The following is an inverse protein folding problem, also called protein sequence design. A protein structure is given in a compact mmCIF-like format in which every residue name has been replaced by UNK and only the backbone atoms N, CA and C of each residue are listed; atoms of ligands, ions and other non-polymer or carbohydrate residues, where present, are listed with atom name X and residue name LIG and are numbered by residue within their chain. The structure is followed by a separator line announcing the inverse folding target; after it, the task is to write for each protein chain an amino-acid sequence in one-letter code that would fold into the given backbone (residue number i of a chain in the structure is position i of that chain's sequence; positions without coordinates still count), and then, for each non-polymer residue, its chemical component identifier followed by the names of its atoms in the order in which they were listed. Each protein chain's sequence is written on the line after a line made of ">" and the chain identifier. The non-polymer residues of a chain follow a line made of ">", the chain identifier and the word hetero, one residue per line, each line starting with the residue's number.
data_IF_005373177117
#
_entry.id   IF_005373177117
#
_cell.length_a   1.000
_cell.length_b   1.000
_cell.length_c   1.000
_cell.angle_alpha   90.00
_cell.angle_beta   90.00
_cell.angle_gamma   90.00
#
_symmetry.space_group_name_H-M   'P 1'
#
loop_
_entity.id
_entity.type
_entity.pdbx_description
1 polymer ?
#
# COMPACT_ATOMS: atom_id res chain seq x y z
N UNK A 1 3.97 16.61 1.48
CA UNK A 1 4.71 16.29 1.21
C UNK A 1 4.71 14.67 0.92
N UNK A 2 4.60 14.21 2.56
CA UNK A 2 4.67 12.68 2.73
C UNK A 2 3.92 11.92 2.12
N UNK A 3 2.40 12.68 2.55
CA UNK A 3 0.90 11.76 2.00
C UNK A 3 0.75 11.88 0.70
N UNK A 4 0.58 13.27 0.03
CA UNK A 4 1.34 13.01 -1.35
C UNK A 4 2.09 12.16 -2.44
N UNK A 5 3.05 11.64 -1.74
CA UNK A 5 3.99 10.52 -2.67
C UNK A 5 3.27 9.20 -1.86
N UNK A 6 2.74 9.37 -0.76
CA UNK A 6 2.23 7.56 -0.36
C UNK A 6 0.79 7.42 -1.28
N UNK A 7 0.20 8.39 -1.72
CA UNK A 7 -0.88 8.59 -2.27
C UNK A 7 -0.79 8.57 -3.79
N UNK A 8 0.33 9.56 -4.60
CA UNK A 8 0.66 8.91 -6.34
C UNK A 8 1.43 7.68 -6.50
N UNK A 9 2.08 7.26 -5.35
CA UNK A 9 2.87 5.16 -5.54
C UNK A 9 1.69 4.61 -5.50
N UNK A 10 0.45 4.95 -4.33
CA UNK A 10 -0.17 3.95 -3.73
C UNK A 10 -1.02 3.80 -5.80
N UNK A 11 -1.31 4.82 -6.11
CA UNK A 11 -2.06 5.37 -7.80
C UNK A 11 -0.65 4.69 -8.74
N UNK A 12 0.36 4.70 -8.70
CA UNK A 12 0.95 4.04 -9.45
C UNK A 12 1.01 2.33 -9.58
N UNK A 13 0.67 1.71 -8.13
CA UNK A 13 0.86 0.31 -8.11
C UNK A 13 -0.41 -0.05 -8.86
N UNK A 14 -1.34 0.95 -8.32
CA UNK A 14 -2.99 0.47 -8.99
C UNK A 14 -2.94 0.51 -9.99
N UNK A 15 -2.36 1.71 -11.21
CA UNK A 15 -2.20 1.59 -12.37
C UNK A 15 -1.41 0.07 -12.88
N UNK A 16 -0.60 -0.44 -12.51
CA UNK A 16 0.01 -1.68 -12.44
C UNK A 16 -0.91 -2.97 -13.02
N UNK A 17 -1.78 -2.67 -11.26
CA UNK A 17 -2.67 -3.68 -11.35
C UNK A 17 -3.99 -3.64 -12.55
N UNK A 18 -4.35 -2.59 -12.86
CA UNK A 18 -5.21 -2.45 -13.63
C UNK A 18 -4.95 -2.77 -15.05
N UNK A 19 -3.22 -2.58 -15.97
CA UNK A 19 -2.84 -2.94 -16.92
C UNK A 19 -2.35 -4.66 -16.78
N UNK A 20 -2.11 -5.22 -15.91
CA UNK A 20 -1.98 -6.84 -15.80
C UNK A 20 -3.21 -7.55 -15.64
N UNK A 21 -4.60 -6.98 -14.78
CA UNK A 21 -5.85 -7.44 -15.36
C UNK A 21 -6.50 -7.49 -17.18
N UNK A 22 -5.85 -6.05 -17.94
CA UNK A 22 -6.54 -5.94 -18.89
C UNK A 22 -5.42 -6.82 -19.79
N UNK A 23 -4.28 -7.12 -19.76
CA UNK A 23 -3.27 -7.85 -20.35
C UNK A 23 -3.72 -9.20 -20.17
N UNK A 24 -4.20 -9.82 -18.83
CA UNK A 24 -5.15 -11.05 -18.54
C UNK A 24 -6.09 -11.78 -19.50
N UNK A 25 -6.66 -10.65 -19.59
CA UNK A 25 -8.21 -10.61 -20.39
C UNK A 25 -8.24 -10.64 -21.78
N UNK A 26 -6.73 -10.48 -22.37
CA UNK A 26 -6.43 -10.03 -23.78
C UNK A 26 -7.66 -8.87 -24.35
N UNK A 27 -7.74 -7.21 -23.66
CA UNK A 27 -8.89 -6.38 -24.27
C UNK A 27 -8.41 -6.29 -25.41
N UNK A 28 -9.06 -6.20 -26.18
CA UNK A 28 -8.68 -5.09 -27.73
C UNK A 28 -8.48 -4.06 -27.51
N UNK A 29 -7.39 -3.55 -28.17
CA UNK A 29 -6.60 -1.87 -27.99
C UNK A 29 -7.92 -1.23 -28.23
N UNK A 30 -9.25 -1.52 -28.94
CA UNK A 30 -10.25 -0.05 -28.83
C UNK A 30 -11.45 -0.40 -28.04
N UNK A 31 -10.85 -1.38 -27.29
CA UNK A 31 -12.00 -1.60 -25.49
C UNK A 31 -11.13 -0.95 -24.43
N UNK A 32 -9.71 -0.93 -24.57
CA UNK A 32 -8.70 -0.51 -23.45
C UNK A 32 -9.24 0.35 -22.60
N UNK A 33 -9.71 1.84 -23.35
CA UNK A 33 -9.82 3.08 -22.62
C UNK A 33 -11.14 2.88 -22.30
N UNK A 34 -12.07 2.04 -22.22
CA UNK A 34 -13.18 1.63 -21.69
C UNK A 34 -13.17 0.81 -20.61
N UNK A 35 -12.26 -0.38 -20.97
CA UNK A 35 -11.82 -1.38 -19.70
C UNK A 35 -11.25 -0.54 -18.46
N UNK A 36 -10.55 0.56 -18.99
CA UNK A 36 -9.01 0.60 -17.36
C UNK A 36 -9.83 1.95 -16.86
N UNK A 37 -10.40 2.63 -17.73
CA UNK A 37 -11.06 4.38 -17.22
C UNK A 37 -12.57 4.22 -16.73
N UNK A 38 -13.41 3.33 -17.30
CA UNK A 38 -14.55 2.98 -16.76
C UNK A 38 -14.84 2.14 -16.07
N UNK A 39 -14.38 0.71 -16.35
CA UNK A 39 -15.25 -0.09 -15.83
C UNK A 39 -13.91 -0.54 -14.68
N UNK A 40 -12.92 -0.39 -14.77
CA UNK A 40 -11.70 -0.82 -13.67
C UNK A 40 -11.34 0.91 -12.91
N UNK A 41 -12.43 1.50 -12.97
CA UNK A 41 -12.29 3.23 -12.53
C UNK A 41 -12.65 2.98 -10.71
N UNK A 42 -11.71 3.99 -9.91
CA UNK A 42 -11.88 3.72 -8.29
C UNK A 42 -13.70 3.81 -8.55
N UNK A 43 -14.25 4.33 -9.03
CA UNK A 43 -15.83 4.60 -8.79
C UNK A 43 -16.45 3.32 -8.79
N UNK A 44 -16.17 2.41 -9.89
CA UNK A 44 -16.65 0.91 -10.05
C UNK A 44 -16.21 0.09 -9.33
N UNK A 45 -14.75 -0.19 -9.28
CA UNK A 45 -14.13 -0.71 -8.37
C UNK A 45 -12.97 -0.18 -7.83
N UNK A 46 -13.08 -0.23 -6.95
CA UNK A 46 -12.03 0.38 -5.67
C UNK A 46 -10.63 -0.03 -5.88
N UNK A 47 -9.73 0.00 -5.34
CA UNK A 47 -8.58 -0.52 -5.29
C UNK A 47 -8.31 -1.63 -4.96
N UNK A 48 -9.29 -1.83 -3.60
CA UNK A 48 -9.30 -3.02 -2.44
C UNK A 48 -9.93 -4.40 -3.08
N UNK A 49 -11.00 -4.06 -4.31
CA UNK A 49 -11.80 -5.31 -4.89
C UNK A 49 -10.85 -5.34 -5.95
N UNK A 50 -9.83 -4.43 -6.69
CA UNK A 50 -9.13 -4.78 -7.70
C UNK A 50 -8.04 -5.14 -7.33
N UNK A 51 -7.33 -5.41 -6.33
CA UNK A 51 -6.74 -6.10 -5.59
C UNK A 51 -7.04 -7.53 -5.43
N UNK A 52 -8.47 -7.96 -4.74
CA UNK A 52 -9.47 -9.00 -4.84
C UNK A 52 -8.95 -9.76 -6.15
N UNK A 53 -9.11 -8.93 -7.50
CA UNK A 53 -9.65 -9.47 -8.79
C UNK A 53 -8.23 -10.13 -9.18
N UNK A 54 -7.30 -9.15 -8.87
CA UNK A 54 -5.48 -10.04 -9.12
C UNK A 54 -5.13 -11.25 -8.39
N UNK A 55 -5.75 -11.12 -6.82
CA UNK A 55 -5.54 -12.43 -6.46
C UNK A 55 -6.16 -13.63 -7.22
N UNK A 56 -7.82 -13.48 -6.86
CA UNK A 56 -8.31 -14.41 -7.91
C UNK A 56 -7.50 -15.05 -9.43
N UNK A 57 -6.98 -14.03 -10.42
CA UNK A 57 -6.60 -14.73 -11.29
C UNK A 57 -5.19 -15.13 -10.99
N UNK A 58 -4.47 -14.55 -9.91
CA UNK A 58 -2.84 -14.82 -9.74
C UNK A 58 -3.52 -16.91 -9.24
N UNK A 59 -4.34 -17.10 -8.01
CA UNK A 59 -4.77 -18.38 -7.78
C UNK A 59 -4.86 -19.00 -8.99
N UNK A 60 -6.31 -18.66 -9.72
CA UNK A 60 -6.64 -19.24 -10.89
C UNK A 60 -5.42 -20.35 -11.81
N UNK A 61 -4.64 -19.04 -11.74
CA UNK A 61 -3.68 -18.93 -13.13
C UNK A 61 -2.07 -19.87 -12.30
N UNK A 62 -2.35 -20.25 -11.00
CA UNK A 62 -0.86 -20.86 -10.14
C UNK A 62 0.18 -19.38 -10.28
N UNK A 63 0.37 -18.79 -10.40
CA UNK A 63 1.53 -17.77 -10.22
C UNK A 63 2.11 -18.35 -8.64
N UNK A 64 1.92 -17.83 -8.15
CA UNK A 64 2.31 -18.68 -6.79
C UNK A 64 3.55 -20.11 -6.84
N UNK A 65 2.94 -21.10 -7.69
CA UNK A 65 3.74 -22.31 -8.11
C UNK A 65 4.52 -22.08 -9.20
N UNK A 66 4.29 -20.78 -10.29
CA UNK A 66 5.23 -20.21 -11.00
C UNK A 66 6.33 -19.63 -10.62
N UNK A 67 6.19 -19.10 -9.37
CA UNK A 67 6.82 -17.96 -9.07
C UNK A 67 7.06 -16.70 -9.90
N UNK A 68 5.67 -16.75 -10.24
CA UNK A 68 5.57 -15.02 -10.82
C UNK A 68 5.33 -13.75 -9.78
N UNK A 69 4.66 -14.69 -8.83
CA UNK A 69 4.41 -13.69 -7.40
C UNK A 69 4.97 -14.39 -6.25
N UNK A 70 5.12 -14.11 -5.20
CA UNK A 70 5.46 -14.57 -3.82
C UNK A 70 4.08 -14.54 -3.18
N UNK A 71 3.68 -15.32 -1.47
CA UNK A 71 2.51 -15.05 -0.82
C UNK A 71 2.60 -13.67 -0.11
N UNK A 72 4.06 -13.43 0.14
CA UNK A 72 4.26 -11.73 0.91
C UNK A 72 3.84 -10.78 0.00
N UNK A 73 3.87 -10.67 -1.21
CA UNK A 73 3.51 -9.76 -1.98
C UNK A 73 1.77 -9.58 -2.14
N UNK A 74 1.02 -11.03 -2.23
CA UNK A 74 -0.24 -10.77 -1.97
C UNK A 74 -0.87 -10.07 -0.69
N UNK A 75 -0.05 -10.19 0.43
CA UNK A 75 -0.36 -9.59 1.61
C UNK A 75 0.19 -8.41 2.06
N UNK A 76 1.38 -7.78 1.10
CA UNK A 76 1.94 -6.68 1.22
C UNK A 76 0.67 -5.55 -0.17
N UNK A 77 0.12 -6.26 -0.91
CA UNK A 77 -0.76 -5.71 -1.68
C UNK A 77 -2.06 -5.03 -0.60
N UNK A 78 -2.41 -5.75 0.36
CA UNK A 78 -3.21 -5.59 1.09
C UNK A 78 -2.90 -4.54 2.19
N UNK A 79 -1.57 -4.25 2.80
CA UNK A 79 -1.01 -3.79 3.52
C UNK A 79 -0.93 -2.33 3.20
N UNK A 80 -0.51 -1.66 1.56
CA UNK A 80 -0.05 -0.70 0.94
C UNK A 80 -1.42 0.36 1.12
N UNK A 81 -3.03 -0.27 1.22
CA UNK A 81 -4.19 0.21 1.40
C UNK A 81 -4.36 0.86 2.50
N UNK A 82 -4.18 0.34 3.96
CA UNK A 82 -4.28 0.26 4.90
C UNK A 82 -3.25 0.90 5.67
N UNK A 83 -2.04 1.25 5.12
CA UNK A 83 -1.10 2.81 4.86
C UNK A 83 -1.37 3.65 4.47
N UNK A 84 -1.76 4.05 3.01
CA UNK A 84 -2.37 4.80 2.38
C UNK A 84 -3.78 5.18 3.48
N UNK A 85 -4.53 4.53 3.79
CA UNK A 85 -5.77 5.19 4.64
C UNK A 85 -4.91 5.86 6.23
N UNK A 86 -3.65 5.36 6.55
CA UNK A 86 -3.76 6.13 7.97
C UNK A 86 -2.72 7.21 7.67
N UNK A 87 -2.36 7.42 6.30
CA UNK A 87 -1.79 8.87 5.99
C UNK A 87 -2.79 10.15 5.58
N UNK A 88 -3.99 9.00 4.74
CA UNK A 88 -4.73 9.82 4.47
C UNK A 88 -5.91 10.73 5.50
N UNK A 89 -6.45 9.64 6.57
CA UNK A 89 -7.34 10.12 7.75
C UNK A 89 -5.93 10.46 8.73
N UNK A 90 -5.04 10.90 9.08
CA UNK A 90 -4.54 11.64 9.93
C UNK A 90 -4.78 12.93 10.37
N UNK A 91 -5.43 12.91 10.99
CA UNK A 91 -6.37 14.15 11.44
C UNK A 91 -5.76 15.52 12.17
N UNK A 92 -4.38 15.03 12.77
CA UNK A 92 -3.54 15.85 13.39
C UNK A 92 -2.43 16.16 13.01
N UNK A 93 -1.82 17.28 12.87
CA UNK A 93 -0.07 17.83 12.44
C UNK A 93 0.58 17.57 13.80
N UNK A 94 -0.46 16.84 15.01
CA UNK A 94 0.63 17.14 16.10
C UNK A 94 1.78 16.13 15.97
N UNK A 95 2.97 16.95 16.81
CA UNK A 95 3.99 16.39 17.16
C UNK A 95 3.90 15.92 18.74
N UNK A 96 4.18 14.54 19.13
CA UNK A 96 4.74 13.88 20.32
C UNK A 96 6.40 13.99 20.44
N UNK A 97 5.88 14.65 22.18
CA UNK A 97 7.69 14.31 22.11
C UNK A 97 7.73 13.48 23.49
N UNK A 98 8.81 12.45 23.20
CA UNK A 98 8.96 11.88 24.25
C UNK A 98 9.98 12.20 25.56
N UNK A 99 9.59 12.45 26.33
CA UNK A 99 10.67 13.18 27.36
C UNK A 99 11.00 11.69 28.67
N UNK A 100 12.36 11.30 28.77
CA UNK A 100 12.72 10.84 30.14
C UNK A 100 13.23 11.38 30.60
N UNK A 101 12.76 10.94 31.96
CA UNK A 101 13.09 12.07 33.40
C UNK A 101 13.77 11.15 34.01
N UNK A 102 14.34 11.41 35.11
CA UNK A 102 15.68 10.54 35.32
C UNK A 102 15.18 11.00 36.84
N UNK A 103 14.77 10.03 37.06
CA UNK A 103 14.20 9.73 38.38
C UNK A 103 15.88 10.21 39.51
N UNK A 104 16.71 9.86 39.55
CA UNK A 104 17.86 10.24 40.53
C UNK A 104 18.43 11.44 40.56
N UNK A 105 18.35 12.44 39.37
CA UNK A 105 18.27 13.94 39.16
C UNK A 105 17.31 14.69 39.21
N UNK A 106 16.02 14.17 38.92
CA UNK A 106 14.90 14.77 38.42
C UNK A 106 15.22 15.84 37.29
N UNK A 107 15.64 15.67 36.48
CA UNK A 107 16.01 15.97 34.90
C UNK A 107 15.31 15.49 34.05
N UNK A 108 15.18 16.33 33.14
CA UNK A 108 14.31 16.11 31.34
C UNK A 108 14.84 16.00 30.29
N UNK A 109 15.00 15.03 30.03
CA UNK A 109 16.02 15.16 28.57
C UNK A 109 15.02 14.71 27.48
N UNK A 110 14.74 15.19 26.27
CA UNK A 110 13.92 15.12 25.41
C UNK A 110 14.45 13.88 24.57
N UNK A 111 14.09 12.16 24.18
CA UNK A 111 14.29 11.46 23.55
C UNK A 111 14.21 11.68 22.25
N UNK A 112 13.24 12.00 21.97
CA UNK A 112 12.67 12.15 20.72
C UNK A 112 11.15 12.39 20.27
N UNK A 113 11.33 13.17 19.37
CA UNK A 113 10.15 14.00 18.58
C UNK A 113 9.47 13.76 17.38
N UNK A 114 8.18 13.25 17.26
CA UNK A 114 8.01 12.41 16.29
C UNK A 114 6.43 13.30 15.45
N UNK A 115 6.03 13.05 14.37
CA UNK A 115 4.53 12.52 14.31
C UNK A 115 3.84 11.41 14.08
N UNK A 116 3.13 11.07 15.23
CA UNK A 116 1.86 9.49 15.00
C UNK A 116 1.10 9.99 14.15
N UNK A 117 1.16 8.88 13.41
CA UNK A 117 0.23 7.69 12.67
C UNK A 117 -0.80 7.18 13.83
N UNK A 118 -2.11 7.33 13.85
CA UNK A 118 -3.66 6.58 14.39
C UNK A 118 -3.95 5.87 13.95
N UNK A 119 -4.17 4.70 14.38
CA UNK A 119 -5.04 3.80 13.81
C UNK A 119 -5.55 2.54 14.77
N UNK A 120 -6.63 1.81 14.51
CA UNK A 120 -7.51 0.93 15.59
C UNK A 120 -6.82 -0.51 14.96
N UNK A 121 -6.27 -1.30 15.49
CA UNK A 121 -5.82 -2.57 15.49
C UNK A 121 -6.91 -3.42 15.12
N UNK A 122 -6.88 -4.69 14.57
CA UNK A 122 -7.42 -5.58 14.65
C UNK A 122 -8.08 -6.55 15.87
N UNK A 123 -7.10 -5.74 17.10
CA UNK A 123 -7.76 -5.77 18.55
C UNK A 123 -8.59 -4.79 18.86
N UNK A 124 -9.10 -3.70 18.39
CA UNK A 124 -9.86 -2.92 18.52
C UNK A 124 -9.17 -1.64 19.35
N UNK A 125 -7.69 -2.03 19.60
CA UNK A 125 -7.17 -0.61 20.08
C UNK A 125 -6.14 -0.44 19.43
N UNK A 126 -6.05 1.44 19.93
CA UNK A 126 -5.23 2.44 19.52
C UNK A 126 -3.71 2.08 19.29
N UNK A 127 -3.45 2.31 17.90
CA UNK A 127 -2.14 1.77 18.34
C UNK A 127 -1.51 3.45 17.55
N UNK A 128 -0.69 3.77 17.89
CA UNK A 128 0.51 4.73 16.89
C UNK A 128 1.53 4.57 17.05
N UNK A 129 2.03 4.60 15.65
CA UNK A 129 3.87 4.20 15.04
C UNK A 129 3.77 5.62 14.51
N UNK A 130 5.14 5.67 14.53
CA UNK A 130 6.05 7.06 13.75
C UNK A 130 5.54 7.16 12.42
N UNK A 131 5.21 8.46 11.87
CA UNK A 131 5.10 8.69 10.23
C UNK A 131 6.16 8.16 9.52
N UNK A 132 7.72 8.37 9.81
CA UNK A 132 8.56 8.11 9.23
C UNK A 132 8.77 6.61 9.18
N UNK A 133 8.91 5.70 10.12
CA UNK A 133 8.71 4.39 9.97
C UNK A 133 7.64 3.44 9.35
N UNK A 134 6.78 4.28 9.21
CA UNK A 134 5.83 3.81 8.56
C UNK A 134 5.73 4.34 6.95
N UNK A 135 6.15 5.38 6.73
CA UNK A 135 6.67 5.66 5.04
C UNK A 135 7.91 5.41 5.08
N UNK A 136 8.86 4.75 5.39
CA UNK A 136 10.01 3.76 4.94
C UNK A 136 9.67 2.38 4.58
N UNK A 137 8.79 1.83 5.87
CA UNK A 137 8.09 0.66 5.31
C UNK A 137 6.98 0.77 4.31
N UNK A 138 6.53 1.90 3.97
CA UNK A 138 5.65 1.72 2.56
C UNK A 138 6.93 1.83 1.51
N UNK A 139 7.77 2.49 1.37
CA UNK A 139 9.08 2.13 0.42
C UNK A 139 9.08 1.22 0.23
N UNK A 140 9.44 0.47 1.05
CA UNK A 140 10.46 -0.36 0.99
C UNK A 140 9.06 -2.36 0.67
N UNK A 141 7.94 -2.21 1.05
CA UNK A 141 6.55 -2.53 -0.07
C UNK A 141 6.77 -2.42 -1.14
N UNK A 142 6.41 -0.67 -1.59
CA UNK A 142 5.79 -0.35 -2.84
C UNK A 142 7.16 -1.28 -3.81
N UNK A 143 8.04 -0.93 -3.42
CA UNK A 143 9.63 -1.60 -4.41
C UNK A 143 9.15 -2.76 -4.73
N UNK A 144 9.63 -3.41 -3.61
CA UNK A 144 9.11 -5.52 -4.03
C UNK A 144 7.93 -4.97 -4.73
N UNK A 145 6.52 -4.95 -4.36
CA UNK A 145 5.65 -5.38 -5.29
C UNK A 145 5.75 -4.99 -6.77
N UNK A 146 6.30 -3.50 -6.78
CA UNK A 146 6.89 -3.26 -8.21
C UNK A 146 7.72 -3.87 -9.15
N UNK A 147 8.78 -4.08 -8.34
CA UNK A 147 9.19 -5.62 -9.17
C UNK A 147 8.62 -6.63 -9.27
N UNK A 148 7.63 -7.49 -8.70
CA UNK A 148 6.97 -8.55 -8.66
C UNK A 148 5.77 -8.31 -9.30
N UNK A 149 5.40 -6.91 -9.70
CA UNK A 149 4.38 -6.44 -10.98
C UNK A 149 4.82 -6.51 -12.13
N UNK A 150 6.15 -6.02 -12.57
CA UNK A 150 6.54 -5.84 -13.63
C UNK A 150 7.11 -7.12 -14.09
N UNK A 151 7.40 -8.30 -13.21
CA UNK A 151 7.57 -9.69 -13.73
C UNK A 151 6.25 -10.31 -14.20
N UNK A 152 5.55 -10.08 -13.64
CA UNK A 152 3.87 -10.74 -14.02
C UNK A 152 3.64 -10.34 -15.59
N UNK A 153 3.64 -8.53 -15.64
CA UNK A 153 3.30 -8.06 -16.79
C UNK A 153 4.15 -8.06 -18.20
N UNK A 154 5.58 -8.58 -17.66
CA UNK A 154 6.24 -8.66 -18.42
C UNK A 154 6.23 -10.30 -19.15
N UNK A 155 5.60 -11.01 -17.96
CA UNK A 155 5.17 -12.53 -18.49
C UNK A 155 3.58 -12.90 -19.38
N UNK A 156 3.20 -11.47 -19.22
CA UNK A 156 1.43 -11.67 -19.91
C UNK A 156 1.84 -10.82 -21.15
N UNK A 157 2.77 -10.06 -21.29
CA UNK A 157 2.91 -9.18 -22.92
C UNK A 157 3.47 -10.51 -24.01
#
# INVERSE_FOLDING_TARGET
>A
MKIGFVVDRTNYIEHQINRIICLYLKIDKNKEDFFNEILLSNDVLGLGQKIKVFKSISEKEKWLGSKLINKKDLDDLQKIIGIRNKFAHNRTNRINININIDSSTNNATIVDTYKPLTSVSNSGKLEKKKQDEMLEKFIEITMNLEKSLNKIEKALS
#
